data_IF_760731021767
#
_entry.id   IF_760731021767
#
_cell.length_a   1.000
_cell.length_b   1.000
_cell.length_c   1.000
_cell.angle_alpha   90.00
_cell.angle_beta   90.00
_cell.angle_gamma   90.00
#
_symmetry.space_group_name_H-M   'P 1'
#
loop_
_entity.id
_entity.type
_entity.pdbx_description
1 polymer ?
#
# COMPACT_ATOMS: atom_id res chain seq x y z
N UNK A 1 16.14 -1.82 3.30
CA UNK A 1 14.82 -1.31 3.42
C UNK A 1 14.11 -2.33 2.24
N UNK A 2 13.51 -2.96 2.59
CA UNK A 2 12.40 -3.25 1.34
C UNK A 2 11.01 -3.06 0.93
N UNK A 3 10.55 -3.25 -0.15
CA UNK A 3 9.81 -2.65 -0.71
C UNK A 3 8.15 -3.80 -0.60
N UNK A 4 7.09 -3.80 -0.10
CA UNK A 4 6.33 -4.66 -0.29
C UNK A 4 4.99 -3.96 -1.31
N UNK A 5 4.43 -4.24 -2.46
CA UNK A 5 3.04 -3.93 -3.29
C UNK A 5 1.82 -4.89 -2.53
N UNK A 6 0.90 -4.26 -2.25
CA UNK A 6 -0.27 -5.51 -1.84
C UNK A 6 -1.52 -4.85 -2.70
N UNK A 7 -1.84 -4.97 -3.63
CA UNK A 7 -2.88 -5.13 -3.85
C UNK A 7 -4.27 -5.32 -3.46
N UNK A 8 -5.32 -4.82 -3.61
CA UNK A 8 -7.02 -5.02 -2.90
C UNK A 8 -6.93 -5.01 -1.45
N UNK A 9 -5.81 -4.28 -0.72
CA UNK A 9 -5.13 -4.39 0.45
C UNK A 9 -5.58 -3.20 1.68
N UNK A 10 -6.90 -2.32 0.98
CA UNK A 10 -7.53 -1.20 1.97
C UNK A 10 -8.22 -1.79 2.78
N UNK A 11 -8.76 -3.41 2.99
CA UNK A 11 -9.22 -4.05 4.05
C UNK A 11 -8.76 -5.57 3.84
N UNK A 12 -9.73 -6.49 4.91
CA UNK A 12 -9.33 -7.95 4.83
C UNK A 12 -7.84 -8.18 5.33
N UNK A 13 -7.77 -9.32 4.57
CA UNK A 13 -6.38 -10.19 4.35
C UNK A 13 -5.26 -9.08 3.62
N UNK A 14 -5.37 -7.84 3.32
CA UNK A 14 -4.54 -7.55 2.52
C UNK A 14 -3.63 -6.02 3.56
N UNK A 15 -5.04 -5.66 4.51
CA UNK A 15 -4.63 -4.92 5.60
C UNK A 15 -4.02 -5.14 6.63
N UNK A 16 -3.62 -6.46 6.61
CA UNK A 16 -2.96 -7.90 7.91
C UNK A 16 -2.27 -7.68 7.22
N UNK A 17 -1.69 -7.70 6.16
CA UNK A 17 -0.73 -8.40 5.38
C UNK A 17 0.03 -7.27 5.30
N UNK A 18 -0.39 -5.65 5.10
CA UNK A 18 0.53 -4.24 4.69
C UNK A 18 1.04 -4.06 6.34
N UNK A 19 -0.15 -4.27 7.58
CA UNK A 19 0.99 -4.30 9.18
C UNK A 19 1.73 -4.96 9.80
N UNK A 20 1.50 -6.28 9.19
CA UNK A 20 2.11 -7.41 9.66
C UNK A 20 4.16 -7.12 8.94
N UNK A 21 3.69 -6.80 7.45
CA UNK A 21 5.11 -6.26 7.07
C UNK A 21 5.40 -5.01 6.90
N UNK A 22 4.98 -4.19 7.66
CA UNK A 22 5.40 -2.52 8.23
C UNK A 22 6.01 -2.99 9.62
N UNK A 23 5.59 -4.10 10.63
CA UNK A 23 6.14 -3.85 11.83
C UNK A 23 7.89 -5.15 11.72
N UNK A 24 7.57 -5.52 10.27
CA UNK A 24 9.28 -6.04 9.54
C UNK A 24 10.03 -4.71 9.71
N UNK A 25 10.12 -3.70 9.07
CA UNK A 25 10.50 -2.85 8.84
C UNK A 25 10.22 -2.57 7.15
N UNK A 26 9.63 -3.18 6.30
CA UNK A 26 9.24 -3.32 5.37
C UNK A 26 8.33 -1.98 5.17
N UNK A 27 8.65 -0.81 3.67
CA UNK A 27 8.08 -0.24 3.38
C UNK A 27 6.59 -0.68 2.42
N UNK A 28 5.68 -0.24 2.81
CA UNK A 28 4.68 -0.96 2.10
C UNK A 28 3.41 -0.18 1.24
N UNK A 29 3.12 -0.20 0.03
CA UNK A 29 2.32 0.52 -0.64
C UNK A 29 0.60 -0.26 -0.65
N UNK A 30 -0.30 0.16 0.08
CA UNK A 30 -1.35 -0.14 0.10
C UNK A 30 -2.45 0.28 -0.94
N UNK A 31 -2.40 -0.79 -2.45
CA UNK A 31 -3.23 -0.52 -3.31
C UNK A 31 -4.81 -0.80 -3.30
N UNK A 32 -5.64 -0.10 -3.62
CA UNK A 32 -6.86 -0.22 -3.99
C UNK A 32 -7.76 0.30 -5.36
N UNK A 33 -8.80 0.11 -5.96
CA UNK A 33 -9.75 0.42 -6.46
C UNK A 33 -10.34 1.44 -6.27
N UNK A 34 -11.77 1.26 -5.27
CA UNK A 34 -12.57 2.70 -4.65
C UNK A 34 -12.23 2.47 -3.42
N UNK A 35 -11.65 2.17 -2.58
CA UNK A 35 -11.79 2.37 -1.25
C UNK A 35 -10.61 3.14 -0.34
N UNK A 36 -10.58 4.65 -0.71
CA UNK A 36 -10.00 5.37 -0.77
C UNK A 36 -9.87 5.84 1.41
N UNK A 37 -10.92 5.83 1.73
CA UNK A 37 -11.09 5.89 3.37
C UNK A 37 -10.27 5.01 4.22
N UNK A 38 -10.69 3.60 3.25
CA UNK A 38 -10.39 2.38 4.18
C UNK A 38 -8.88 2.11 4.16
N UNK A 39 -8.22 2.23 2.88
CA UNK A 39 -6.46 2.36 2.60
C UNK A 39 -6.48 3.55 3.06
N UNK A 40 -6.40 4.87 3.67
CA UNK A 40 -5.62 5.70 4.00
C UNK A 40 -5.56 5.24 6.08
N UNK A 41 -7.14 4.29 6.28
CA UNK A 41 -6.82 4.24 7.60
C UNK A 41 -5.76 3.31 7.79
N UNK A 42 -5.34 2.23 6.95
CA UNK A 42 -4.22 1.21 6.99
C UNK A 42 -3.22 2.10 6.70
N UNK A 43 -2.77 2.83 5.95
CA UNK A 43 -1.28 3.62 5.92
C UNK A 43 -1.15 4.69 7.58
N UNK A 44 -1.90 5.07 7.86
CA UNK A 44 -2.02 5.89 9.26
C UNK A 44 -2.03 4.98 10.33
N UNK A 45 -2.65 3.79 10.26
CA UNK A 45 -2.46 3.27 11.30
C UNK A 45 -1.05 2.05 11.28
N UNK A 46 -0.51 2.42 10.03
CA UNK A 46 0.79 1.59 10.25
C UNK A 46 1.97 2.96 10.52
N UNK A 47 1.72 4.23 9.95
CA UNK A 47 2.51 5.35 10.33
C UNK A 47 2.61 5.68 12.09
N UNK A 48 1.31 5.59 12.63
CA UNK A 48 1.25 5.20 14.23
C UNK A 48 1.76 4.37 14.70
N UNK A 49 2.47 3.24 14.13
CA UNK A 49 2.81 2.14 14.57
C UNK A 49 4.76 2.28 14.10
N UNK A 50 4.94 3.42 13.72
CA UNK A 50 6.66 4.06 13.06
C UNK A 50 6.57 3.31 11.76
N UNK A 51 5.47 2.35 11.39
CA UNK A 51 5.96 1.88 10.27
C UNK A 51 5.73 3.09 8.49
N UNK A 52 6.60 2.78 7.41
CA UNK A 52 6.31 3.37 6.01
C UNK A 52 5.08 2.68 5.52
N UNK A 53 4.51 4.00 5.04
CA UNK A 53 3.29 3.55 4.07
C UNK A 53 3.03 4.16 3.19
N UNK A 54 2.41 3.69 1.99
CA UNK A 54 1.73 4.86 1.05
C UNK A 54 0.17 3.94 0.65
N UNK A 55 -0.64 4.83 0.57
CA UNK A 55 -1.68 4.49 -0.29
C UNK A 55 -1.70 4.72 -2.22
N UNK A 56 -2.28 4.01 -2.73
CA UNK A 56 -2.45 4.00 -4.10
C UNK A 56 -3.11 3.64 -4.87
N UNK A 57 -3.93 4.49 -5.64
CA UNK A 57 -5.08 3.87 -6.08
C UNK A 57 -4.97 3.52 -7.47
N UNK A 58 -5.63 2.22 -7.84
CA UNK A 58 -5.62 2.01 -9.60
C UNK A 58 -5.89 0.57 -9.33
N UNK A 59 -6.79 0.36 -10.56
CA UNK A 59 -7.56 -0.90 -11.10
C UNK A 59 -6.77 -1.78 -11.33
N UNK A 60 -5.81 -2.52 -10.49
CA UNK A 60 -5.21 -4.45 -11.15
C UNK A 60 -4.77 -4.83 -12.79
N UNK A 61 -6.43 -4.87 -12.88
CA UNK A 61 -7.21 -5.33 -14.53
C UNK A 61 -7.01 -4.11 -15.63
N UNK A 62 -6.37 -3.05 -15.02
CA UNK A 62 -6.19 -2.20 -16.44
C UNK A 62 -4.53 -1.50 -15.87
N UNK A 63 -3.82 -2.17 -17.37
CA UNK A 63 -2.36 -2.55 -17.71
C UNK A 63 -1.63 -0.61 -17.31
N UNK A 64 -2.26 0.07 -17.49
CA UNK A 64 -1.85 1.58 -17.53
C UNK A 64 -1.81 2.50 -16.23
N UNK A 65 -2.77 1.73 -15.36
CA UNK A 65 -3.33 1.90 -14.15
C UNK A 65 -1.84 1.03 -13.15
N UNK A 66 -1.60 0.09 -13.55
CA UNK A 66 -0.47 -1.48 -13.23
C UNK A 66 1.04 -0.06 -13.50
N UNK A 67 1.72 0.18 -13.77
CA UNK A 67 2.56 1.38 -14.66
C UNK A 67 2.57 2.19 -13.60
N UNK A 68 1.65 2.68 -13.79
CA UNK A 68 1.22 4.36 -12.49
C UNK A 68 1.60 4.06 -11.30
N UNK A 69 0.65 2.51 -11.16
CA UNK A 69 1.10 2.27 -9.49
C UNK A 69 2.28 2.00 -8.97
N UNK A 70 3.16 1.41 -10.22
CA UNK A 70 4.91 1.16 -9.83
C UNK A 70 5.51 2.51 -10.12
N UNK A 71 5.30 3.19 -10.83
CA UNK A 71 5.66 4.71 -10.96
C UNK A 71 5.96 5.57 -9.40
N UNK A 72 4.65 5.23 -8.75
CA UNK A 72 4.46 5.93 -7.15
C UNK A 72 4.96 4.99 -6.31
N UNK A 73 5.05 3.92 -6.63
CA UNK A 73 5.76 3.17 -5.30
C UNK A 73 7.47 3.32 -5.09
N UNK A 74 7.93 3.46 -6.41
CA UNK A 74 9.62 3.67 -7.16
C UNK A 74 9.78 5.35 -6.32
N UNK A 75 8.74 6.20 -6.78
CA UNK A 75 9.06 7.64 -6.10
C UNK A 75 8.73 7.63 -4.90
N UNK A 76 7.89 7.05 -4.10
CA UNK A 76 7.57 7.67 -2.79
C UNK A 76 8.15 6.35 -2.03
N UNK A 77 8.58 5.35 -2.08
CA UNK A 77 9.36 4.43 -0.93
C UNK A 77 10.69 3.93 -1.67
N UNK A 78 11.00 4.31 -3.03
CA UNK A 78 12.14 4.19 -3.24
C UNK A 78 12.91 2.77 -3.82
#
# INVERSE_FOLDING_TARGET
MEVLVVTGSSRGIGAEICRAAAAKDWAVCVNYATSTDEAELVVKDIEQAGGRAISVSADVSIDSEVATLFERVDAELG
#
